data_IF_329977823012
#
_entry.id   IF_329977823012
#
_cell.length_a   1.000
_cell.length_b   1.000
_cell.length_c   1.000
_cell.angle_alpha   90.00
_cell.angle_beta   90.00
_cell.angle_gamma   90.00
#
_symmetry.space_group_name_H-M   'P 1'
#
loop_
_entity.id
_entity.type
_entity.pdbx_description
1 polymer ?
#
# COMPACT_ATOMS: atom_id res chain seq x y z
N UNK A 1 20.21 15.92 -16.75
CA UNK A 1 20.20 15.62 -17.90
C UNK A 1 19.63 13.99 -18.34
N UNK A 2 18.67 13.82 -18.63
CA UNK A 2 18.02 12.13 -18.97
C UNK A 2 19.70 11.52 -19.64
N UNK A 3 20.56 10.49 -19.17
CA UNK A 3 21.18 9.55 -20.11
C UNK A 3 20.88 8.70 -20.99
N UNK A 4 20.93 8.30 -22.22
CA UNK A 4 20.59 7.21 -22.74
C UNK A 4 21.66 6.67 -23.45
N UNK A 5 21.38 5.27 -23.44
CA UNK A 5 22.39 4.31 -24.26
C UNK A 5 21.93 3.78 -25.68
N UNK A 6 22.41 3.97 -26.38
CA UNK A 6 22.35 4.06 -27.91
C UNK A 6 23.04 2.39 -28.35
N UNK A 7 22.68 1.30 -28.43
CA UNK A 7 23.19 0.25 -28.99
C UNK A 7 22.82 -0.47 -30.27
N UNK A 8 23.64 -0.55 -31.09
CA UNK A 8 23.14 -0.80 -32.81
C UNK A 8 24.59 -1.09 -33.20
N UNK A 9 24.77 -2.01 -34.29
CA UNK A 9 26.32 -2.72 -34.34
C UNK A 9 25.94 -1.54 -36.25
N UNK A 10 25.39 -1.18 -36.89
CA UNK A 10 25.28 0.41 -37.39
C UNK A 10 25.86 1.64 -37.03
N UNK A 11 27.21 2.32 -37.46
CA UNK A 11 27.72 3.27 -37.02
C UNK A 11 27.07 4.37 -37.28
N UNK A 12 26.54 4.13 -39.33
CA UNK A 12 25.94 5.85 -39.52
C UNK A 12 24.73 5.66 -38.46
N UNK A 13 23.85 4.84 -38.41
CA UNK A 13 22.50 5.03 -37.69
C UNK A 13 22.71 5.44 -36.01
N UNK A 14 23.69 4.70 -35.97
CA UNK A 14 24.10 5.36 -33.99
C UNK A 14 24.44 6.63 -34.16
N UNK A 15 25.23 7.32 -35.30
CA UNK A 15 25.40 8.57 -35.07
C UNK A 15 24.35 9.48 -35.48
N UNK A 16 22.86 9.28 -35.96
CA UNK A 16 22.19 9.92 -36.48
C UNK A 16 21.23 9.82 -35.10
N UNK A 17 20.96 9.10 -34.51
CA UNK A 17 20.41 8.64 -33.36
C UNK A 17 21.52 9.62 -32.15
N UNK A 18 22.29 10.03 -31.96
CA UNK A 18 23.36 10.70 -31.26
C UNK A 18 22.97 11.85 -31.54
N UNK A 19 23.06 12.10 -32.52
CA UNK A 19 22.70 14.02 -33.07
C UNK A 19 21.18 14.37 -32.67
N UNK A 20 20.41 13.26 -32.87
CA UNK A 20 18.81 13.75 -32.56
C UNK A 20 18.81 13.73 -30.79
N UNK A 21 19.19 13.07 -30.49
CA UNK A 21 19.24 12.85 -28.73
C UNK A 21 19.52 13.80 -28.18
N UNK A 22 21.01 14.21 -28.70
CA UNK A 22 21.90 15.45 -27.92
C UNK A 22 21.51 16.50 -28.80
N UNK A 23 20.98 17.13 -30.07
CA UNK A 23 19.56 17.98 -29.97
C UNK A 23 19.07 18.22 -29.27
N UNK A 24 18.05 17.29 -28.85
CA UNK A 24 16.93 17.33 -27.72
C UNK A 24 17.53 17.52 -26.14
N UNK A 25 18.81 17.32 -25.93
CA UNK A 25 18.97 17.59 -24.50
C UNK A 25 19.64 16.58 -23.78
N UNK A 26 19.80 14.97 -24.39
CA UNK A 26 19.90 13.84 -23.83
C UNK A 26 21.64 14.16 -23.75
N UNK A 27 22.02 13.24 -22.64
CA UNK A 27 23.36 12.91 -22.81
C UNK A 27 23.10 11.40 -23.67
N UNK A 28 24.04 10.87 -24.42
CA UNK A 28 24.09 10.19 -25.26
C UNK A 28 25.60 8.96 -24.90
N UNK A 29 25.37 7.73 -24.69
CA UNK A 29 26.38 6.53 -24.63
C UNK A 29 26.64 5.99 -25.50
N UNK A 30 27.48 5.34 -26.41
CA UNK A 30 27.13 4.44 -27.50
C UNK A 30 27.37 3.18 -27.23
N UNK A 31 27.24 2.00 -28.05
CA UNK A 31 28.15 0.83 -27.99
C UNK A 31 27.66 0.20 -29.32
N UNK A 32 28.35 -0.74 -29.65
CA UNK A 32 28.63 -0.97 -30.68
C UNK A 32 28.26 -2.45 -31.31
N UNK A 33 28.04 -3.28 -29.93
CA UNK A 33 27.63 -4.37 -29.87
C UNK A 33 26.59 -4.76 -28.15
N UNK A 34 25.83 -5.78 -27.97
CA UNK A 34 24.89 -5.77 -26.80
C UNK A 34 26.28 -6.11 -25.66
N UNK A 35 26.97 -6.89 -26.01
CA UNK A 35 28.40 -6.83 -24.79
C UNK A 35 28.88 -5.63 -23.95
N UNK A 36 29.32 -4.84 -25.10
CA UNK A 36 29.86 -3.53 -24.65
C UNK A 36 28.20 -2.60 -24.33
N UNK A 37 27.03 -2.95 -24.50
CA UNK A 37 26.09 -2.09 -24.61
C UNK A 37 25.94 -2.76 -22.63
N UNK A 38 25.73 -3.77 -22.41
CA UNK A 38 25.72 -4.30 -20.80
C UNK A 38 26.72 -4.01 -20.39
N UNK A 39 28.22 -4.03 -20.40
CA UNK A 39 29.07 -3.23 -19.62
C UNK A 39 28.78 -2.16 -19.46
N UNK A 40 28.67 -1.14 -20.16
CA UNK A 40 28.47 0.45 -20.40
C UNK A 40 27.16 0.29 -19.69
N UNK A 41 25.81 -0.20 -19.55
CA UNK A 41 24.21 0.12 -18.68
C UNK A 41 25.03 -0.18 -17.25
N UNK A 42 26.08 -1.05 -17.03
CA UNK A 42 26.24 -1.28 -15.35
C UNK A 42 27.25 -0.53 -15.06
N UNK A 43 28.50 -0.17 -15.65
CA UNK A 43 29.10 1.09 -15.30
C UNK A 43 28.93 2.51 -15.38
N UNK A 44 27.64 3.17 -16.37
CA UNK A 44 26.94 4.42 -16.24
C UNK A 44 25.73 4.71 -16.20
N UNK A 45 24.78 3.46 -15.46
CA UNK A 45 23.26 3.44 -15.14
C UNK A 45 23.16 4.46 -15.95
N UNK A 46 22.37 4.31 -17.57
CA UNK A 46 21.68 5.47 -18.29
C UNK A 46 20.17 5.10 -18.10
N UNK A 47 19.64 6.26 -18.07
CA UNK A 47 17.63 6.19 -17.87
C UNK A 47 17.25 5.66 -18.82
N UNK A 48 17.57 5.07 -20.08
CA UNK A 48 16.96 4.60 -21.21
C UNK A 48 17.67 4.04 -21.67
N UNK A 49 17.98 2.94 -22.48
CA UNK A 49 18.40 1.74 -23.38
C UNK A 49 17.52 1.91 -24.51
N UNK A 50 17.97 2.05 -25.79
CA UNK A 50 18.24 1.77 -27.02
C UNK A 50 18.73 0.94 -27.57
N UNK A 51 18.08 -0.57 -28.36
CA UNK A 51 18.89 -1.76 -28.53
C UNK A 51 18.74 -2.26 -29.63
N UNK A 52 18.95 -2.30 -30.83
CA UNK A 52 19.31 -3.05 -32.03
C UNK A 52 18.74 -4.40 -31.54
N UNK A 53 17.89 -4.90 -32.32
CA UNK A 53 17.70 -5.93 -32.03
C UNK A 53 18.34 -6.97 -32.91
N UNK A 54 18.32 -7.07 -34.42
CA UNK A 54 20.05 -7.75 -34.98
C UNK A 54 21.00 -7.03 -34.90
N UNK A 55 22.17 -7.26 -33.88
CA UNK A 55 23.27 -7.21 -33.98
C UNK A 55 24.39 -8.33 -34.13
N UNK A 56 25.60 -8.39 -34.48
CA UNK A 56 26.81 -9.52 -34.77
C UNK A 56 27.37 -9.68 -32.97
N UNK A 57 27.41 -10.83 -32.94
CA UNK A 57 27.95 -11.15 -31.64
C UNK A 57 26.87 -11.18 -30.71
N UNK A 58 26.30 -10.03 -29.91
CA UNK A 58 25.17 -10.67 -28.95
C UNK A 58 23.79 -9.78 -29.99
N UNK A 59 23.00 -10.73 -29.67
CA UNK A 59 21.86 -9.73 -30.48
C UNK A 59 21.22 -9.09 -29.15
N UNK A 60 19.59 -8.15 -29.81
CA UNK A 60 19.35 -7.59 -28.80
C UNK A 60 18.59 -8.24 -28.16
N UNK A 61 18.26 -9.25 -27.75
CA UNK A 61 17.16 -10.28 -26.86
C UNK A 61 17.70 -10.78 -25.97
N UNK A 62 19.64 -11.41 -26.31
CA UNK A 62 20.07 -11.52 -25.58
C UNK A 62 20.78 -10.66 -24.68
N UNK A 63 20.93 -9.36 -25.02
CA UNK A 63 20.59 -7.59 -24.20
C UNK A 63 20.06 -8.05 -23.13
N UNK A 64 18.88 -7.45 -23.60
CA UNK A 64 17.95 -7.37 -22.61
C UNK A 64 17.69 -8.74 -21.75
N UNK A 65 17.94 -10.13 -22.24
CA UNK A 65 17.86 -11.30 -20.91
C UNK A 65 19.34 -10.97 -20.22
N UNK A 66 20.38 -10.73 -20.53
CA UNK A 66 21.61 -9.91 -19.33
C UNK A 66 21.32 -9.31 -18.67
N UNK A 67 21.00 -7.95 -19.35
CA UNK A 67 19.95 -6.73 -18.75
C UNK A 67 19.38 -6.89 -17.69
N UNK A 68 18.19 -7.61 -17.77
CA UNK A 68 16.79 -8.39 -16.78
C UNK A 68 17.53 -9.22 -15.28
N UNK A 69 18.64 -9.86 -15.96
CA UNK A 69 19.31 -10.56 -15.14
C UNK A 69 20.29 -9.80 -13.90
N UNK A 70 20.64 -8.86 -14.02
CA UNK A 70 21.47 -8.31 -13.56
C UNK A 70 20.49 -7.27 -12.54
N UNK A 71 20.48 -7.12 -10.56
CA UNK A 71 19.87 -6.44 -10.22
C UNK A 71 19.56 -4.64 -10.38
N UNK A 72 20.87 -4.57 -10.82
CA UNK A 72 21.42 -2.72 -10.97
C UNK A 72 20.93 -2.39 -12.44
N UNK A 73 21.09 -3.45 -13.09
CA UNK A 73 20.53 -2.72 -14.87
C UNK A 73 18.84 -3.32 -14.73
N UNK A 74 18.36 -3.77 -14.49
CA UNK A 74 16.81 -4.63 -14.67
C UNK A 74 15.93 -3.55 -14.42
N UNK A 75 16.23 -2.70 -13.30
CA UNK A 75 15.45 -1.58 -13.44
C UNK A 75 15.10 -0.28 -14.80
N UNK A 76 16.34 -0.47 -15.72
CA UNK A 76 16.57 0.26 -16.75
C UNK A 76 15.52 0.12 -17.73
N UNK A 77 14.53 0.82 -18.51
CA UNK A 77 13.77 1.18 -19.34
C UNK A 77 14.38 0.38 -20.65
N UNK A 78 14.31 -0.29 -21.34
CA UNK A 78 14.72 -0.53 -22.99
C UNK A 78 13.50 -0.48 -23.66
N UNK A 79 13.80 0.16 -24.61
CA UNK A 79 13.34 0.04 -26.15
C UNK A 79 14.24 -0.83 -27.46
N UNK A 80 13.61 -1.88 -27.94
CA UNK A 80 14.02 -2.84 -28.97
C UNK A 80 13.79 -1.79 -30.83
N UNK A 81 14.95 -1.54 -30.82
CA UNK A 81 14.53 -1.35 -32.34
C UNK A 81 14.84 -2.44 -33.37
N UNK A 82 13.51 -2.46 -34.18
CA UNK A 82 13.48 -3.38 -35.05
C UNK A 82 12.78 -3.27 -36.37
N UNK A 83 13.25 -4.44 -37.25
CA UNK A 83 13.07 -4.12 -38.87
C UNK A 83 10.92 -4.56 -38.75
N UNK A 84 10.73 -4.19 -39.85
CA UNK A 84 9.30 -3.93 -39.80
C UNK A 84 8.75 -5.46 -40.41
N UNK A 85 9.28 -6.37 -40.15
CA UNK A 85 8.29 -7.79 -40.90
C UNK A 85 8.64 -8.99 -39.10
N UNK A 86 8.76 -8.29 -38.09
CA UNK A 86 9.42 -9.04 -36.54
C UNK A 86 8.34 -8.92 -35.59
N UNK A 87 6.99 -9.62 -36.35
CA UNK A 87 5.50 -9.45 -35.27
C UNK A 87 6.10 -10.93 -33.94
N UNK A 88 7.42 -11.92 -34.37
CA UNK A 88 7.60 -13.31 -33.77
C UNK A 88 8.10 -12.67 -33.03
N UNK A 89 9.24 -12.31 -32.76
CA UNK A 89 10.48 -10.86 -32.33
C UNK A 89 9.96 -10.14 -31.49
N UNK A 90 8.65 -9.59 -31.30
CA UNK A 90 8.09 -8.81 -31.01
C UNK A 90 7.51 -9.47 -29.65
N UNK A 91 7.02 -9.97 -29.82
CA UNK A 91 6.14 -11.02 -28.46
C UNK A 91 6.96 -11.72 -27.79
N UNK A 92 7.97 -12.25 -27.96
CA UNK A 92 9.51 -13.06 -27.23
C UNK A 92 9.85 -11.90 -26.93
N UNK A 93 10.30 -10.28 -26.99
CA UNK A 93 10.99 -9.59 -26.45
C UNK A 93 10.29 -9.08 -25.46
N UNK A 94 8.49 -9.31 -25.67
CA UNK A 94 7.64 -8.53 -24.36
C UNK A 94 7.86 -9.52 -23.59
N UNK A 95 7.79 -11.11 -23.41
CA UNK A 95 8.10 -11.86 -22.71
C UNK A 95 9.46 -11.68 -21.83
N UNK A 96 10.40 -11.09 -22.70
CA UNK A 96 11.72 -11.09 -22.06
C UNK A 96 11.93 -9.67 -21.64
N UNK A 97 10.91 -8.89 -21.19
CA UNK A 97 10.61 -7.69 -20.66
C UNK A 97 11.36 -6.33 -21.25
N UNK A 98 11.03 -6.26 -23.03
CA UNK A 98 11.00 -5.22 -23.15
C UNK A 98 9.69 -3.85 -23.05
N UNK A 99 10.11 -2.85 -22.73
CA UNK A 99 9.24 -1.59 -22.27
C UNK A 99 8.83 -1.28 -23.65
N UNK A 100 9.36 -1.16 -24.73
CA UNK A 100 8.90 -0.89 -26.15
C UNK A 100 9.14 -1.17 -27.01
N UNK A 101 8.71 -1.06 -28.17
CA UNK A 101 9.44 -1.03 -29.23
C UNK A 101 9.56 -0.30 -30.92
N UNK A 102 10.42 0.33 -30.99
CA UNK A 102 10.65 0.80 -32.03
C UNK A 102 10.88 0.60 -33.86
N UNK A 103 10.14 0.61 -34.46
CA UNK A 103 10.13 0.13 -36.11
C UNK A 103 11.11 0.84 -37.24
N UNK A 104 12.38 0.49 -37.49
CA UNK A 104 13.32 0.41 -38.39
C UNK A 104 12.32 0.44 -40.23
N UNK A 105 11.85 1.55 -40.92
CA UNK A 105 12.81 3.27 -40.68
C UNK A 105 12.32 3.83 -40.07
N UNK A 106 12.17 4.51 -38.66
CA UNK A 106 11.61 5.74 -38.25
C UNK A 106 12.37 7.01 -38.37
N UNK A 107 11.16 7.89 -38.06
CA UNK A 107 11.65 9.50 -38.42
C UNK A 107 12.37 9.93 -36.57
N UNK A 108 13.20 11.08 -37.05
CA UNK A 108 13.10 11.57 -35.16
C UNK A 108 12.52 12.04 -34.58
N UNK A 109 11.14 12.37 -34.58
CA UNK A 109 10.18 12.39 -34.01
C UNK A 109 9.42 10.96 -33.48
N UNK A 110 9.32 10.33 -33.88
CA UNK A 110 8.96 9.18 -33.57
C UNK A 110 10.15 8.52 -32.73
N UNK A 111 11.70 8.64 -33.03
CA UNK A 111 11.96 7.86 -32.11
C UNK A 111 12.36 9.27 -30.80
N UNK A 112 12.22 10.55 -30.77
CA UNK A 112 12.10 11.34 -29.27
C UNK A 112 10.57 11.37 -29.13
N UNK A 113 9.56 10.96 -29.21
CA UNK A 113 7.97 10.31 -28.73
C UNK A 113 8.22 8.97 -28.10
N UNK A 114 9.14 8.12 -28.48
CA UNK A 114 9.27 6.76 -27.87
C UNK A 114 9.96 7.00 -26.41
N UNK A 115 11.17 7.56 -26.77
CA UNK A 115 11.82 7.87 -25.63
C UNK A 115 11.61 8.19 -24.35
N UNK A 116 10.84 9.52 -24.88
CA UNK A 116 10.34 10.64 -24.03
C UNK A 116 8.96 10.36 -23.12
N UNK A 117 8.16 9.11 -23.84
CA UNK A 117 6.68 8.30 -23.33
C UNK A 117 7.68 7.73 -22.29
N UNK A 118 8.87 6.82 -22.66
CA UNK A 118 9.22 5.96 -21.55
C UNK A 118 9.77 6.47 -20.51
N UNK A 119 10.35 7.37 -20.17
CA UNK A 119 11.43 8.59 -19.56
C UNK A 119 10.15 9.08 -18.66
N UNK A 120 9.29 9.46 -19.37
CA UNK A 120 8.13 10.21 -18.28
C UNK A 120 7.25 8.96 -17.85
N UNK A 121 6.83 7.86 -17.93
CA UNK A 121 6.59 6.61 -17.37
C UNK A 121 6.99 6.23 -16.23
N UNK A 122 8.46 6.07 -16.45
CA UNK A 122 9.68 5.31 -15.77
C UNK A 122 9.72 6.71 -14.53
N UNK A 123 9.88 7.42 -14.88
CA UNK A 123 10.13 9.15 -13.61
C UNK A 123 8.60 8.88 -12.80
N UNK A 124 7.58 8.84 -13.15
CA UNK A 124 6.26 8.62 -13.07
C UNK A 124 6.09 7.50 -11.70
N UNK A 125 6.48 6.07 -12.07
CA UNK A 125 7.18 5.32 -11.28
C UNK A 125 7.51 5.40 -10.14
N UNK A 126 8.67 5.78 -10.63
CA UNK A 126 9.78 6.06 -9.53
C UNK A 126 9.48 6.78 -8.63
N UNK A 127 9.16 8.08 -8.54
CA UNK A 127 8.65 9.31 -8.02
C UNK A 127 7.43 8.97 -6.76
N UNK A 128 6.38 7.85 -7.56
CA UNK A 128 5.56 7.36 -6.88
C UNK A 128 5.85 6.66 -5.47
N UNK A 129 6.72 5.75 -5.66
CA UNK A 129 7.77 4.59 -4.80
C UNK A 129 8.77 5.72 -3.90
N UNK A 130 8.77 6.80 -4.70
CA UNK A 130 9.70 7.84 -3.59
C UNK A 130 8.71 8.27 -2.41
N UNK A 131 7.74 8.77 -3.07
CA UNK A 131 6.66 9.17 -2.39
C UNK A 131 6.19 8.57 -1.25
N UNK A 132 5.81 7.07 -1.50
CA UNK A 132 5.60 6.05 -0.49
C UNK A 132 6.57 5.89 0.23
N UNK A 133 7.90 5.96 0.01
CA UNK A 133 9.23 5.80 1.24
C UNK A 133 9.15 6.99 1.95
N UNK A 134 9.00 8.13 1.44
CA UNK A 134 9.07 9.17 2.02
C UNK A 134 7.83 9.35 3.13
N UNK A 135 6.84 9.32 2.77
CA UNK A 135 5.41 9.18 3.85
C UNK A 135 5.61 7.82 4.57
N UNK A 136 5.95 6.83 4.25
CA UNK A 136 6.60 5.79 5.62
C UNK A 136 7.49 6.34 6.59
N UNK A 137 8.67 6.68 6.13
CA UNK A 137 9.66 7.53 6.77
C UNK A 137 9.15 8.38 7.75
N UNK A 138 8.19 9.34 7.12
CA UNK A 138 7.58 10.44 8.27
C UNK A 138 7.17 9.74 9.02
N UNK A 139 5.89 9.02 9.20
CA UNK A 139 5.05 8.37 9.64
C UNK A 139 5.82 7.83 10.52
N UNK A 140 7.20 6.91 10.19
CA UNK A 140 7.65 6.00 11.51
C UNK A 140 8.57 7.28 12.56
N UNK A 141 9.17 8.14 11.67
CA UNK A 141 10.27 9.08 12.31
C UNK A 141 8.94 10.19 13.11
N UNK A 142 7.94 10.39 13.10
CA UNK A 142 7.15 11.71 13.74
C UNK A 142 6.22 10.82 15.20
N UNK A 143 5.83 10.49 14.72
CA UNK A 143 4.43 9.86 14.97
C UNK A 143 4.57 8.92 15.93
N UNK A 144 5.49 7.27 15.29
CA UNK A 144 5.29 6.40 16.04
C UNK A 144 6.47 6.15 17.55
N UNK A 145 7.51 7.19 17.52
CA UNK A 145 7.96 7.16 18.90
C UNK A 145 7.23 7.47 20.05
N UNK A 146 6.23 8.52 19.92
CA UNK A 146 5.75 9.22 20.54
C UNK A 146 4.44 8.25 21.32
N UNK A 147 3.82 7.32 20.10
CA UNK A 147 2.77 6.72 20.58
C UNK A 147 3.24 5.30 21.44
N UNK A 148 4.43 4.84 21.23
CA UNK A 148 4.93 3.95 21.62
C UNK A 148 5.96 4.26 23.50
N UNK A 149 6.02 5.31 23.36
CA UNK A 149 6.85 5.41 24.41
C UNK A 149 5.59 5.96 25.63
N UNK A 150 4.06 6.21 25.34
CA UNK A 150 3.14 6.57 26.38
C UNK A 150 2.78 5.35 27.28
N UNK A 151 2.44 4.43 26.32
CA UNK A 151 1.90 3.53 26.73
C UNK A 151 3.19 2.43 27.70
N UNK A 152 4.22 2.49 27.03
CA UNK A 152 5.69 2.38 27.83
C UNK A 152 5.88 2.49 28.79
N UNK A 153 5.81 4.05 29.26
CA UNK A 153 5.67 5.06 30.00
C UNK A 153 5.12 4.44 31.30
N UNK A 154 3.90 4.13 31.00
CA UNK A 154 2.87 3.66 32.04
C UNK A 154 3.07 2.63 32.44
N UNK A 155 3.81 1.21 31.63
CA UNK A 155 4.29 0.17 32.01
C UNK A 155 5.61 0.34 33.26
N UNK A 156 6.34 1.06 32.52
CA UNK A 156 7.57 1.44 33.74
C UNK A 156 7.28 2.31 34.66
N UNK A 157 6.52 3.04 34.93
CA UNK A 157 6.01 4.13 36.08
C UNK A 157 5.16 3.25 36.80
N UNK A 158 3.98 2.27 36.67
CA UNK A 158 3.78 1.67 37.61
C UNK A 158 4.41 0.34 37.92
N UNK A 159 5.48 0.00 37.20
CA UNK A 159 6.28 -1.42 37.54
C UNK A 159 7.52 -0.69 38.38
N UNK A 160 7.99 0.73 38.33
CA UNK A 160 8.87 1.03 39.58
C UNK A 160 8.03 1.31 40.52
N UNK A 161 6.87 2.02 40.82
CA UNK A 161 5.70 2.03 42.37
C UNK A 161 5.75 0.51 42.36
N UNK A 162 5.43 -0.39 42.24
CA UNK A 162 5.16 -1.59 42.53
C UNK A 162 6.85 -2.39 42.75
N UNK A 163 7.87 -2.23 42.42
CA UNK A 163 8.92 -2.73 42.95
C UNK A 163 9.70 -1.45 44.13
N UNK A 164 9.70 -0.05 44.26
CA UNK A 164 9.65 0.46 45.10
C UNK A 164 9.17 0.39 46.88
N UNK A 165 7.96 0.83 46.57
CA UNK A 165 6.33 1.32 47.26
C UNK A 165 6.18 -0.23 48.06
N UNK A 166 6.22 -1.04 46.97
CA UNK A 166 5.75 -2.59 47.32
C UNK A 166 4.80 -3.41 48.69
N UNK A 167 5.57 -2.99 50.09
CA UNK A 167 5.84 -2.65 50.83
C UNK A 167 4.56 -1.73 51.51
N UNK A 168 3.96 -1.14 51.19
CA UNK A 168 3.27 0.30 51.74
C UNK A 168 1.88 0.21 51.06
N UNK A 169 1.97 -0.52 49.38
CA UNK A 169 0.64 -0.76 48.82
C UNK A 169 -0.44 -1.54 49.72
N UNK A 170 -1.30 -1.16 49.56
CA UNK A 170 -2.73 -2.09 49.53
C UNK A 170 -2.96 -2.97 48.71
N UNK A 171 -3.05 -4.53 48.47
CA UNK A 171 -3.58 -5.30 48.10
C UNK A 171 -4.16 -4.93 46.47
N UNK A 172 -5.00 -4.02 46.86
CA UNK A 172 -5.83 -3.96 45.71
C UNK A 172 -5.56 -2.71 44.75
N UNK A 173 -4.77 -2.10 45.63
CA UNK A 173 -3.11 -1.13 44.85
C UNK A 173 -2.39 -1.79 43.92
N UNK A 174 -2.14 -2.66 44.20
CA UNK A 174 -0.85 -3.66 43.49
C UNK A 174 -2.37 -4.08 42.47
N UNK A 175 -3.39 -4.63 42.60
CA UNK A 175 -4.12 -5.30 41.37
C UNK A 175 -4.53 -3.96 40.86
N UNK A 176 -4.71 -2.88 40.94
CA UNK A 176 -4.94 -2.03 39.74
C UNK A 176 -3.97 -1.55 39.19
N UNK A 177 -2.79 -1.00 39.47
CA UNK A 177 -1.49 -1.48 39.14
C UNK A 177 -1.28 -2.25 37.84
N UNK A 178 -1.70 -3.32 38.14
CA UNK A 178 -1.12 -4.42 37.32
C UNK A 178 -2.14 -4.47 36.56
N UNK A 179 -3.20 -3.87 36.74
CA UNK A 179 -4.67 -4.02 35.11
C UNK A 179 -3.93 -2.74 34.43
N UNK A 180 -3.20 -1.38 34.89
CA UNK A 180 -2.96 -0.73 34.04
C UNK A 180 -1.78 -1.00 33.65
N UNK A 181 -0.88 -1.71 34.31
CA UNK A 181 0.55 -2.66 33.38
C UNK A 181 0.13 -2.73 32.44
N UNK A 182 -1.55 -3.86 32.33
CA UNK A 182 -1.43 -5.02 31.18
C UNK A 182 -2.06 -4.20 30.30
N UNK A 183 -2.80 -3.26 30.51
CA UNK A 183 -3.71 -2.39 29.56
C UNK A 183 -3.04 -1.58 28.90
N UNK A 184 -1.64 -1.09 29.12
CA UNK A 184 -0.55 -0.12 28.80
C UNK A 184 -0.03 -0.90 27.74
N UNK A 185 0.38 -2.72 28.49
CA UNK A 185 1.34 -3.27 27.18
C UNK A 185 0.27 -4.13 26.03
N UNK A 186 -0.99 -4.25 26.47
CA UNK A 186 -2.02 -4.34 25.33
C UNK A 186 -2.04 -3.95 24.16
N UNK A 187 -2.05 -1.91 24.76
CA UNK A 187 -1.94 -0.89 23.69
C UNK A 187 -0.62 -0.92 22.80
N UNK A 188 0.09 -1.43 23.65
CA UNK A 188 1.70 -1.33 23.06
C UNK A 188 1.80 -2.09 21.69
N UNK A 189 1.20 -3.23 22.05
CA UNK A 189 1.33 -4.64 21.43
C UNK A 189 0.44 -4.30 20.05
N UNK A 190 -1.15 -3.84 20.11
CA UNK A 190 -1.63 -3.74 19.48
C UNK A 190 -0.85 -2.41 18.46
N UNK A 191 -0.69 -1.10 19.40
CA UNK A 191 -0.01 -0.07 18.00
C UNK A 191 0.86 -1.17 17.27
N UNK A 192 1.97 -1.56 17.71
CA UNK A 192 3.17 -2.22 17.01
C UNK A 192 2.61 -3.55 15.80
N UNK A 193 1.27 -3.98 16.28
CA UNK A 193 0.53 -4.77 14.93
C UNK A 193 0.46 -4.35 14.34
N UNK A 194 -0.55 -2.69 14.17
CA UNK A 194 -1.21 -1.76 13.30
C UNK A 194 -0.45 -1.35 12.40
N UNK A 195 1.04 -1.52 13.03
CA UNK A 195 2.69 -0.42 12.03
C UNK A 195 2.67 -1.53 11.18
N UNK A 196 2.98 -3.00 11.64
CA UNK A 196 3.46 -3.58 11.04
C UNK A 196 2.40 -4.03 9.93
N UNK A 197 0.82 -4.34 9.78
CA UNK A 197 0.36 -4.60 8.91
C UNK A 197 0.54 -2.98 7.77
N UNK A 198 0.52 -1.96 8.90
CA UNK A 198 0.47 -0.76 8.34
C UNK A 198 1.90 -0.72 6.50
N UNK A 199 3.09 -1.20 7.19
CA UNK A 199 4.28 -1.21 6.52
C UNK A 199 4.17 -2.57 5.66
N UNK A 200 3.64 -3.54 5.73
CA UNK A 200 3.30 -4.41 4.69
C UNK A 200 2.14 -3.98 3.78
N UNK A 201 1.20 -3.43 3.97
CA UNK A 201 0.36 -2.57 2.91
C UNK A 201 0.93 -1.71 1.86
N UNK A 202 2.07 -0.55 2.76
CA UNK A 202 2.32 0.30 1.63
C UNK A 202 3.45 -0.22 1.43
N UNK A 203 4.06 -1.53 1.22
CA UNK A 203 5.39 -2.20 0.60
C UNK A 203 4.85 -3.29 -0.68
N UNK A 204 3.96 -3.59 -0.66
CA UNK A 204 2.92 -3.83 -1.58
C UNK A 204 3.17 -3.86 -2.90
N UNK A 205 3.45 -4.43 -3.93
CA UNK A 205 3.70 -4.35 -5.17
C UNK A 205 2.54 -4.85 -6.35
N UNK A 206 2.35 -4.29 -7.57
CA UNK A 206 1.04 -4.62 -8.09
C UNK A 206 0.78 -6.33 -8.60
N UNK A 207 1.92 -6.92 -8.30
CA UNK A 207 1.36 -8.47 -8.90
C UNK A 207 0.82 -9.65 -7.84
N UNK A 208 1.86 -8.80 -6.16
CA UNK A 208 0.89 -9.28 -4.91
C UNK A 208 -0.54 -8.89 -4.68
N UNK A 209 -0.87 -7.40 -5.08
CA UNK A 209 -2.22 -7.21 -4.67
C UNK A 209 -2.98 -7.79 -5.96
N UNK A 210 -2.25 -8.40 -7.31
CA UNK A 210 -3.34 -8.68 -8.17
C UNK A 210 -4.04 -9.56 -7.34
N UNK A 211 -2.52 -11.25 -6.70
CA UNK A 211 -2.93 -12.52 -5.79
C UNK A 211 -3.41 -12.46 -4.79
N UNK A 212 -4.09 -11.04 -4.41
CA UNK A 212 -4.62 -10.60 -3.23
C UNK A 212 -6.03 -10.37 -3.34
N UNK A 213 -6.11 -10.17 -4.75
CA UNK A 213 -7.48 -9.81 -5.13
C UNK A 213 -8.34 -11.31 -5.82
N UNK A 214 -7.30 -12.39 -5.76
CA UNK A 214 -7.72 -13.18 -6.50
C UNK A 214 -8.29 -14.75 -5.82
N UNK A 215 -7.49 -14.40 -4.77
CA UNK A 215 -7.08 -14.87 -3.19
C UNK A 215 -8.69 -15.67 -2.85
N UNK A 216 -8.81 -15.88 -1.29
CA UNK A 216 -9.99 -16.77 -0.91
C UNK A 216 -10.91 -16.21 -0.98
N UNK A 217 -12.52 -16.74 -0.78
CA UNK A 217 -13.76 -16.69 -0.55
C UNK A 217 -13.87 -17.08 0.59
N UNK A 218 -14.17 -15.34 1.11
CA UNK A 218 -14.88 -15.60 2.70
C UNK A 218 -16.27 -15.83 2.68
N UNK A 219 -16.68 -16.55 3.65
CA UNK A 219 -18.08 -16.30 4.08
C UNK A 219 -17.69 -15.37 5.43
N UNK A 220 -18.73 -13.59 5.29
CA UNK A 220 -18.09 -12.54 5.65
C UNK A 220 -18.84 -12.67 7.03
N UNK A 221 -20.16 -13.31 6.94
CA UNK A 221 -20.97 -13.61 7.98
C UNK A 221 -20.38 -13.74 9.42
N UNK A 222 -19.72 -14.90 9.35
CA UNK A 222 -19.26 -15.62 10.95
C UNK A 222 -18.09 -14.49 11.10
N UNK A 223 -17.27 -14.06 10.62
CA UNK A 223 -15.95 -13.16 11.45
C UNK A 223 -16.54 -11.97 11.62
N UNK A 224 -17.66 -11.28 11.57
CA UNK A 224 -18.49 -10.18 11.77
C UNK A 224 -19.04 -10.77 13.56
N UNK A 225 -20.13 -11.57 13.59
CA UNK A 225 -20.64 -12.54 14.31
C UNK A 225 -19.57 -12.30 15.58
N UNK A 226 -18.21 -12.96 15.55
CA UNK A 226 -17.12 -13.53 16.31
C UNK A 226 -16.59 -12.10 16.65
N UNK A 227 -15.90 -11.35 15.69
CA UNK A 227 -15.59 -10.29 16.59
C UNK A 227 -16.08 -8.65 17.23
N UNK A 228 -17.53 -8.72 16.77
CA UNK A 228 -19.12 -7.97 17.37
C UNK A 228 -19.05 -8.81 18.98
N UNK A 229 -19.24 -9.68 18.97
CA UNK A 229 -19.11 -10.68 20.42
C UNK A 229 -18.03 -10.24 21.17
N UNK A 230 -17.10 -10.65 20.79
CA UNK A 230 -15.45 -10.82 21.53
C UNK A 230 -15.47 -8.87 21.68
N UNK A 231 -15.75 -8.37 20.88
CA UNK A 231 -15.15 -6.81 21.42
C UNK A 231 -16.49 -6.17 22.32
N UNK A 232 -17.62 -6.58 21.82
CA UNK A 232 -18.96 -6.49 22.95
C UNK A 232 -18.57 -6.72 24.26
N UNK A 233 -18.16 -7.95 24.19
CA UNK A 233 -18.02 -8.79 25.66
C UNK A 233 -16.62 -7.97 26.32
N UNK A 234 -15.74 -7.82 25.53
CA UNK A 234 -13.98 -7.22 26.21
C UNK A 234 -14.66 -5.74 26.64
N UNK A 235 -15.42 -4.93 26.64
CA UNK A 235 -15.83 -3.44 26.30
C UNK A 235 -16.82 -3.71 27.84
N UNK A 236 -17.68 -4.71 28.15
CA UNK A 236 -18.77 -4.91 28.71
C UNK A 236 -20.10 -4.42 28.24
N UNK A 237 -20.29 -4.55 27.47
CA UNK A 237 -21.58 -4.07 26.38
C UNK A 237 -22.20 -4.67 25.39
N UNK A 238 -22.41 -6.18 25.75
CA UNK A 238 -22.97 -7.36 25.31
C UNK A 238 -24.36 -6.70 25.18
N UNK A 239 -25.08 -5.81 26.08
CA UNK A 239 -26.45 -5.90 25.31
C UNK A 239 -26.59 -4.63 24.64
N UNK A 240 -25.85 -3.78 24.40
CA UNK A 240 -25.64 -2.63 23.68
C UNK A 240 -25.33 -2.81 21.92
N UNK A 241 -25.18 -4.57 22.24
CA UNK A 241 -24.72 -4.92 20.44
C UNK A 241 -26.00 -5.26 19.89
N UNK A 242 -26.14 -4.42 18.47
CA UNK A 242 -27.04 -4.99 17.69
C UNK A 242 -26.74 -5.98 16.13
N UNK A 243 -27.09 -6.88 16.04
CA UNK A 243 -26.21 -7.29 14.60
C UNK A 243 -27.46 -7.81 13.68
N UNK A 244 -27.91 -7.33 12.76
CA UNK A 244 -28.76 -7.25 11.57
C UNK A 244 -27.42 -7.70 10.07
N UNK A 245 -27.14 -9.31 10.10
CA UNK A 245 -26.22 -9.70 9.27
C UNK A 245 -27.21 -10.87 7.95
N UNK A 246 -26.54 -10.43 6.59
CA UNK A 246 -26.72 -11.17 5.64
C UNK A 246 -25.51 -12.53 5.73
N UNK A 247 -26.04 -13.20 4.48
CA UNK A 247 -25.14 -14.13 4.02
C UNK A 247 -24.26 -13.59 3.05
N UNK A 248 -22.91 -13.77 2.79
CA UNK A 248 -22.28 -12.84 1.61
C UNK A 248 -20.94 -13.45 1.22
N UNK A 249 -20.33 -13.46 0.24
CA UNK A 249 -18.95 -13.61 0.43
C UNK A 249 -18.32 -12.96 -0.37
N UNK A 250 -16.72 -12.83 0.01
CA UNK A 250 -15.91 -12.03 -0.89
C UNK A 250 -14.78 -12.33 -1.27
N UNK A 251 -13.78 -12.10 -1.68
CA UNK A 251 -12.40 -12.46 -2.03
C UNK A 251 -11.80 -11.12 -1.18
N UNK A 252 -11.53 -12.14 -0.12
CA UNK A 252 -10.69 -11.22 0.97
C UNK A 252 -10.50 -12.63 2.00
N UNK A 253 -8.85 -12.61 2.65
CA UNK A 253 -8.50 -13.47 3.65
C UNK A 253 -9.24 -12.65 5.03
N UNK A 254 -9.73 -14.00 5.76
CA UNK A 254 -10.08 -14.20 6.92
C UNK A 254 -9.31 -12.78 7.63
N UNK A 255 -8.30 -13.23 8.01
CA UNK A 255 -7.41 -11.99 9.11
C UNK A 255 -7.19 -10.63 8.69
N UNK A 256 -7.38 -9.82 7.33
CA UNK A 256 -7.93 -8.63 7.10
C UNK A 256 -9.21 -8.29 6.87
N UNK A 257 -10.09 -9.53 6.55
CA UNK A 257 -11.47 -8.89 6.48
C UNK A 257 -12.07 -8.71 8.54
N UNK A 258 -11.28 -9.77 9.31
CA UNK A 258 -11.67 -9.87 11.01
C UNK A 258 -10.82 -8.09 10.83
N UNK A 259 -9.62 -7.63 10.57
CA UNK A 259 -8.72 -6.52 11.21
C UNK A 259 -9.83 -5.22 10.70
N UNK A 260 -10.36 -5.44 9.53
CA UNK A 260 -11.09 -4.50 9.24
C UNK A 260 -12.18 -4.27 10.32
N UNK A 261 -13.28 -5.28 10.45
CA UNK A 261 -14.26 -4.97 11.34
C UNK A 261 -13.78 -5.02 13.03
N UNK A 262 -12.60 -5.86 12.95
CA UNK A 262 -12.42 -5.59 14.71
C UNK A 262 -11.70 -3.99 14.79
N UNK A 263 -10.81 -2.91 13.82
CA UNK A 263 -10.74 -1.77 14.11
C UNK A 263 -12.32 -0.87 14.23
N UNK A 264 -12.90 -1.11 13.17
CA UNK A 264 -14.63 -0.36 13.33
C UNK A 264 -14.87 -0.30 14.55
N UNK A 265 -15.20 -1.94 14.95
CA UNK A 265 -15.91 -1.80 16.20
C UNK A 265 -15.14 -1.46 17.27
N UNK A 266 -14.31 -1.50 17.62
CA UNK A 266 -13.11 -0.96 18.84
C UNK A 266 -13.53 0.88 18.52
N UNK A 267 -13.82 1.60 17.58
CA UNK A 267 -13.68 2.72 17.41
C UNK A 267 -15.52 3.05 17.95
N UNK A 268 -15.52 2.23 17.58
CA UNK A 268 -17.57 2.12 18.03
C UNK A 268 -17.48 2.34 19.29
N UNK A 269 -17.22 1.12 20.01
CA UNK A 269 -17.41 0.43 21.45
C UNK A 269 -16.53 2.20 22.45
N UNK A 270 -15.50 2.36 22.17
CA UNK A 270 -14.13 3.62 22.33
C UNK A 270 -14.91 4.22 22.34
N UNK A 271 -15.72 5.10 21.37
CA UNK A 271 -16.15 6.46 21.33
C UNK A 271 -17.45 6.58 21.77
N UNK A 272 -18.51 5.70 21.67
CA UNK A 272 -19.87 5.84 22.20
C UNK A 272 -20.04 5.28 23.62
N UNK A 273 -21.15 5.95 24.57
CA UNK A 273 -21.29 5.71 25.63
C UNK A 273 -21.82 4.65 26.61
N UNK A 274 -21.86 3.93 27.51
CA UNK A 274 -22.39 2.49 27.94
C UNK A 274 -24.19 2.46 27.76
N UNK A 275 -24.46 1.91 27.37
CA UNK A 275 -26.23 1.76 27.10
C UNK A 275 -26.52 2.52 25.95
N UNK A 276 -25.19 2.72 25.01
CA UNK A 276 -25.53 3.61 23.37
C UNK A 276 -26.00 2.05 22.81
N UNK A 277 -26.75 1.99 21.62
CA UNK A 277 -26.43 0.75 20.84
C UNK A 277 -25.37 1.28 19.90
N UNK A 278 -24.65 0.00 19.48
CA UNK A 278 -24.04 -0.01 18.32
C UNK A 278 -24.45 -0.65 17.97
N UNK A 279 -24.82 -0.53 16.09
CA UNK A 279 -25.40 -1.53 15.60
C UNK A 279 -24.83 -1.76 14.12
N UNK A 280 -24.90 -3.08 13.60
CA UNK A 280 -23.74 -3.81 12.85
C UNK A 280 -24.75 -4.15 11.74
N UNK A 281 -24.80 -3.79 10.54
CA UNK A 281 -25.93 -3.71 9.47
C UNK A 281 -24.87 -4.49 8.52
N UNK A 282 -25.37 -5.50 7.88
CA UNK A 282 -24.77 -5.99 6.34
C UNK A 282 -25.86 -5.89 5.35
N UNK A 283 -25.74 -5.51 4.16
CA UNK A 283 -26.84 -5.70 3.09
C UNK A 283 -25.84 -6.16 1.24
N UNK A 284 -26.47 -6.74 0.59
CA UNK A 284 -25.94 -7.42 -0.45
C UNK A 284 -26.78 -6.50 -1.80
N UNK A 285 -26.15 -5.80 -2.63
CA UNK A 285 -27.18 -5.37 -3.89
C UNK A 285 -25.91 -4.85 -4.71
N UNK A 286 -26.43 -4.93 -5.71
CA UNK A 286 -25.84 -4.38 -7.15
C UNK A 286 -24.16 -5.08 -7.60
N UNK A 287 -24.23 -6.17 -7.06
CA UNK A 287 -22.42 -7.07 -6.62
C UNK A 287 -21.74 -6.65 -5.58
N UNK A 288 -22.40 -5.95 -4.90
CA UNK A 288 -21.64 -5.63 -3.88
C UNK A 288 -21.95 -5.63 -2.19
N UNK A 289 -20.90 -6.00 -1.56
CA UNK A 289 -21.95 -6.35 0.20
C UNK A 289 -21.18 -5.01 0.33
N UNK A 290 -22.56 -4.75 1.41
CA UNK A 290 -21.98 -3.66 2.69
C UNK A 290 -22.10 -3.91 4.07
N UNK A 291 -20.93 -3.37 4.39
CA UNK A 291 -20.76 -3.50 5.99
C UNK A 291 -20.96 -2.12 6.70
N UNK A 292 -22.65 -1.80 7.76
CA UNK A 292 -22.33 -0.52 8.06
C UNK A 292 -22.04 -0.97 9.55
N UNK A 293 -21.55 -0.26 10.08
CA UNK A 293 -20.86 0.03 11.64
C UNK A 293 -21.57 1.18 12.23
N UNK A 294 -22.97 1.43 13.00
CA UNK A 294 -22.95 2.63 13.60
C UNK A 294 -23.05 3.14 14.91
N UNK A 295 -23.01 3.89 15.61
CA UNK A 295 -22.08 4.01 17.04
C UNK A 295 -23.30 5.67 17.28
N UNK A 296 -23.50 6.09 18.63
CA UNK A 296 -24.43 7.14 18.94
C UNK A 296 -22.97 8.14 20.03
N UNK A 297 -22.22 7.81 19.60
CA UNK A 297 -20.89 8.34 20.11
C UNK A 297 -20.81 10.42 19.83
N UNK A 298 -20.03 10.41 20.74
CA UNK A 298 -19.39 12.26 20.16
C UNK A 298 -19.33 12.30 19.09
N UNK A 299 -19.42 11.62 17.93
CA UNK A 299 -19.26 11.48 16.62
C UNK A 299 -17.74 12.56 15.73
N UNK A 300 -17.48 13.40 14.97
CA UNK A 300 -16.77 13.83 14.43
C UNK A 300 -16.71 15.21 13.49
N UNK A 301 -15.74 16.16 14.19
CA UNK A 301 -16.23 17.36 12.61
C UNK A 301 -16.07 17.11 11.15
N UNK A 302 -16.40 17.76 10.22
CA UNK A 302 -16.58 17.31 8.73
C UNK A 302 -14.54 17.74 8.49
N UNK A 303 -14.40 18.42 8.99
CA UNK A 303 -12.78 18.52 8.76
C UNK A 303 -11.99 17.44 9.00
N UNK A 304 -11.76 17.11 10.49
CA UNK A 304 -11.24 15.60 10.66
C UNK A 304 -11.92 13.93 10.04
N UNK A 305 -13.31 13.97 9.04
CA UNK A 305 -13.29 13.21 8.29
C UNK A 305 -12.68 13.36 6.61
N UNK A 306 -12.08 14.60 6.61
CA UNK A 306 -11.72 15.01 5.20
C UNK A 306 -9.95 14.34 5.46
N UNK A 307 -9.59 14.59 6.99
CA UNK A 307 -8.37 14.05 7.08
C UNK A 307 -8.20 12.34 7.56
N UNK A 308 -9.09 11.88 7.38
CA UNK A 308 -9.58 10.08 7.05
C UNK A 308 -8.74 9.86 5.66
N UNK A 309 -9.25 10.81 4.96
CA UNK A 309 -8.94 10.13 3.34
C UNK A 309 -7.67 10.36 2.50
N UNK A 310 -7.15 12.06 2.95
CA UNK A 310 -5.79 12.61 3.00
C UNK A 310 -4.85 11.86 3.70
N UNK A 311 -3.82 11.18 3.29
CA UNK A 311 -2.75 11.04 3.43
C UNK A 311 -2.30 11.62 4.67
N UNK A 312 -2.14 11.11 6.32
CA UNK A 312 -2.42 11.95 7.13
C UNK A 312 -1.26 12.70 7.34
N UNK A 313 -0.59 13.76 6.98
CA UNK A 313 0.63 14.58 7.27
C UNK A 313 -0.45 14.37 8.87
N UNK A 314 0.61 13.84 9.47
CA UNK A 314 0.70 13.87 10.98
C UNK A 314 1.06 15.51 11.95
N UNK A 315 0.32 16.54 11.40
CA UNK A 315 0.72 18.15 12.07
C UNK A 315 -0.54 17.42 13.09
N UNK A 316 -0.78 17.00 14.23
CA UNK A 316 -1.41 16.78 15.15
C UNK A 316 -0.77 18.02 16.37
N UNK A 317 -0.31 19.44 15.94
CA UNK A 317 -0.64 20.42 16.91
C UNK A 317 -2.15 20.05 17.86
N UNK A 318 -1.73 19.95 19.44
CA UNK A 318 -2.59 19.80 20.04
C UNK A 318 -4.20 19.65 20.06
N UNK A 319 -4.95 18.09 20.17
CA UNK A 319 -5.70 18.11 20.85
C UNK A 319 -5.52 16.40 21.28
N UNK A 320 -5.51 16.41 23.17
CA UNK A 320 -5.07 15.08 23.58
C UNK A 320 -6.38 14.09 23.02
N UNK A 321 -6.23 13.11 21.73
CA UNK A 321 -7.14 12.13 21.82
C UNK A 321 -6.79 11.16 21.69
N UNK A 322 -7.04 10.04 22.99
CA UNK A 322 -6.46 9.08 22.94
C UNK A 322 -6.80 7.88 21.34
N UNK A 323 -5.58 7.69 21.10
CA UNK A 323 -5.80 6.83 19.55
C UNK A 323 -4.55 7.04 18.18
N UNK A 324 -4.05 6.41 17.77
CA UNK A 324 -2.87 6.28 16.91
C UNK A 324 -3.68 6.74 15.60
N UNK A 325 -4.98 6.78 15.29
CA UNK A 325 -5.69 6.95 14.30
C UNK A 325 -5.02 5.97 13.20
N UNK A 326 -4.45 4.91 13.11
CA UNK A 326 -3.66 3.80 11.93
C UNK A 326 -4.76 3.28 11.71
N UNK A 327 -6.06 2.46 12.92
CA UNK A 327 -6.92 1.51 12.87
C UNK A 327 -7.71 1.84 11.61
N UNK A 328 -8.37 3.15 11.52
CA UNK A 328 -9.05 3.73 11.00
C UNK A 328 -8.42 3.64 9.53
N UNK A 329 -7.20 4.12 9.00
CA UNK A 329 -6.42 4.09 8.13
C UNK A 329 -6.29 2.58 7.42
N UNK A 330 -6.04 1.85 8.49
CA UNK A 330 -5.97 0.11 7.82
C UNK A 330 -6.89 -0.11 7.45
N UNK A 331 -8.16 0.04 8.39
CA UNK A 331 -9.11 -0.89 7.56
C UNK A 331 -9.58 0.35 6.22
N UNK A 332 -9.18 1.24 5.86
CA UNK A 332 -9.58 1.69 4.98
C UNK A 332 -8.79 1.26 3.54
N UNK A 333 -7.34 1.44 3.62
CA UNK A 333 -6.12 0.75 2.89
C UNK A 333 -6.26 -0.94 2.78
N UNK A 334 -6.67 -1.34 3.70
CA UNK A 334 -7.36 -2.97 3.46
C UNK A 334 -8.76 -3.14 2.52
N UNK A 335 -9.74 -2.48 2.97
CA UNK A 335 -10.91 -2.19 2.03
C UNK A 335 -10.43 -1.94 0.17
N UNK A 336 -9.34 -0.78 0.35
CA UNK A 336 -9.28 -0.59 -1.04
C UNK A 336 -8.27 -1.00 -1.66
N UNK A 337 -7.24 -2.26 -1.37
CA UNK A 337 -6.83 -3.20 -1.83
C UNK A 337 -7.86 -4.34 -2.39
N UNK A 338 -8.87 -4.54 -1.81
CA UNK A 338 -9.79 -5.30 -2.25
C UNK A 338 -11.18 -5.15 -2.99
N UNK A 339 -10.58 -3.82 -3.71
CA UNK A 339 -11.33 -3.69 -4.87
C UNK A 339 -12.32 -2.82 -3.99
N UNK A 340 -12.60 -2.49 -2.64
CA UNK A 340 -14.29 -1.82 -2.15
C UNK A 340 -13.33 -0.68 -1.90
N UNK A 341 -14.30 0.19 -0.96
CA UNK A 341 -14.97 1.86 -0.88
C UNK A 341 -15.07 1.63 1.03
N UNK A 342 -14.52 2.76 1.72
CA UNK A 342 -14.84 2.59 3.25
C UNK A 342 -15.11 4.31 3.19
N UNK A 343 -16.33 4.46 3.62
CA UNK A 343 -16.85 6.20 3.71
C UNK A 343 -17.39 6.23 5.38
N UNK A 344 -17.27 7.32 5.49
CA UNK A 344 -17.47 7.96 6.97
C UNK A 344 -18.63 9.04 6.80
N UNK A 345 -19.85 8.92 7.53
CA UNK A 345 -20.48 9.97 7.85
C UNK A 345 -20.95 10.22 9.48
N UNK A 346 -20.43 11.41 9.64
CA UNK A 346 -20.20 11.40 11.51
C UNK A 346 -20.95 13.27 11.56
N UNK A 347 -21.70 13.33 12.47
CA UNK A 347 -22.27 14.65 13.04
C UNK A 347 -21.74 14.77 14.95
N UNK A 348 -21.06 15.80 15.01
CA UNK A 348 -20.76 15.93 16.04
C UNK A 348 -21.40 15.92 17.25
N UNK A 349 -21.79 15.30 18.52
CA UNK A 349 -22.56 14.97 19.24
C UNK A 349 -23.96 13.77 18.94
N UNK A 350 -23.82 13.21 18.07
CA UNK A 350 -24.86 12.42 17.54
C UNK A 350 -24.31 11.03 17.24
N UNK A 351 -23.10 10.99 16.67
CA UNK A 351 -22.56 9.66 16.20
C UNK A 351 -21.41 9.34 14.94
N UNK A 352 -21.63 8.36 14.70
CA UNK A 352 -20.41 7.87 13.91
C UNK A 352 -21.26 7.08 12.91
N UNK A 353 -21.35 7.12 12.03
CA UNK A 353 -21.78 5.51 10.90
C UNK A 353 -20.40 5.40 9.71
N UNK A 354 -19.87 4.28 9.67
CA UNK A 354 -18.92 3.65 8.96
C UNK A 354 -19.05 2.55 8.15
N UNK A 355 -19.28 2.99 7.17
CA UNK A 355 -19.58 1.84 5.90
C UNK A 355 -18.32 1.85 4.81
N UNK A 356 -18.64 0.02 4.86
CA UNK A 356 -17.37 -0.73 3.84
C UNK A 356 -17.96 -1.28 2.67
N UNK A 357 -17.69 -0.78 1.91
CA UNK A 357 -17.96 -1.44 0.46
C UNK A 357 -17.21 -2.73 -0.08
N UNK A 358 -17.36 -3.70 -0.34
CA UNK A 358 -16.39 -4.69 -1.15
C UNK A 358 -17.54 -5.42 -2.09
N UNK A 359 -16.60 -5.98 -3.56
CA UNK A 359 -17.07 -6.82 -4.40
C UNK A 359 -17.51 -8.18 -3.79
N UNK A 360 -18.43 -7.93 -4.24
CA UNK A 360 -18.73 -9.52 -4.16
C UNK A 360 -19.14 -10.91 -4.82
N UNK A 361 -18.69 -12.06 -4.58
CA UNK A 361 -18.13 -13.31 -5.21
C UNK A 361 -20.05 -13.29 -5.89
N UNK A 362 -20.47 -13.07 -7.11
CA UNK A 362 -21.99 -14.14 -7.35
C UNK A 362 -21.34 -15.64 -7.09
N UNK A 363 -21.91 -15.96 -6.17
CA UNK A 363 -22.34 -17.41 -6.91
C UNK A 363 -22.79 -17.99 -7.65
N UNK A 364 -22.40 -18.24 -8.74
CA UNK A 364 -23.02 -18.80 -9.80
C UNK A 364 -23.80 -20.12 -9.32
N UNK A 365 -25.20 -20.34 -9.13
CA UNK A 365 -25.90 -21.27 -8.79
C UNK A 365 -25.71 -22.09 -10.39
N UNK A 366 -25.11 -23.08 -9.76
CA UNK A 366 -25.13 -24.38 -10.84
C UNK A 366 -26.21 -24.97 -11.20
#
# INVERSE_FOLDING_TARGET
MAKILVIDDDASLREVIQMALEHAGFEVIEADNGAIGVQNACAQLPDLILCDVRMEKMDGYRTLAALRQDAVTAPIPVILMTGQADTAGMRQGMELGADDYLSKPFTVPQLLAAVNARLKKHQTVRELAERKLADLRANISLALPHELLTPLNGILGFTDILITDHSQLQPDEIVSMSEAIRDSAKRLHRLIENFLIFAQIELLQADQLQALREGQTLDLRKPIERVAQVRAGRAGRAEDLVLELCEASAAITEDYFTKIVDELLENAFKFSTLGSPVQVQSVTGNGNFVLRIADQGRGMKSEHIAEVGAYMQFERKIYEQQGSGLGLTIAKRLTELHGGELSIQSELGIGTTVEVTLPCLTVNQS
#
